data_IF_700358375887
#
_entry.id   IF_700358375887
#
_cell.length_a   1.000
_cell.length_b   1.000
_cell.length_c   1.000
_cell.angle_alpha   90.00
_cell.angle_beta   90.00
_cell.angle_gamma   90.00
#
_symmetry.space_group_name_H-M   'P 1'
#
loop_
_entity.id
_entity.type
_entity.pdbx_description
1 polymer ?
#
# COMPACT_ATOMS: atom_id res chain seq x y z
N UNK A 1 -30.61 62.24 33.88
CA UNK A 1 -29.72 62.95 32.78
C UNK A 1 -29.07 62.02 32.22
N UNK A 2 -29.73 62.11 30.57
CA UNK A 2 -28.83 60.86 29.53
C UNK A 2 -27.24 60.93 29.56
N UNK A 3 -26.61 59.95 28.95
CA UNK A 3 -25.69 59.86 28.65
C UNK A 3 -25.40 58.83 27.68
N UNK A 4 -25.54 59.10 26.35
CA UNK A 4 -25.78 58.46 25.12
C UNK A 4 -23.87 57.60 25.39
N UNK A 5 -23.86 55.96 25.45
CA UNK A 5 -22.54 55.47 24.65
C UNK A 5 -22.44 54.97 23.18
N UNK A 6 -21.40 55.44 23.18
CA UNK A 6 -21.33 55.03 21.08
C UNK A 6 -20.69 53.65 21.00
N UNK A 7 -21.93 52.99 20.17
CA UNK A 7 -21.49 51.66 19.75
C UNK A 7 -20.21 51.38 18.60
N UNK A 8 -19.02 51.09 19.24
CA UNK A 8 -17.89 51.03 17.98
C UNK A 8 -18.20 49.68 17.54
N UNK A 9 -18.55 49.65 16.41
CA UNK A 9 -18.43 47.95 15.59
C UNK A 9 -17.03 47.80 15.32
N UNK A 10 -16.19 47.02 15.88
CA UNK A 10 -15.30 46.09 15.50
C UNK A 10 -15.69 44.83 14.66
N UNK A 11 -15.25 44.69 13.27
CA UNK A 11 -15.21 43.83 12.14
C UNK A 11 -14.47 43.26 12.35
N UNK A 12 -14.55 41.82 13.06
CA UNK A 12 -13.81 41.03 13.59
C UNK A 12 -13.31 40.31 12.05
N UNK A 13 -12.15 40.38 11.92
CA UNK A 13 -11.58 39.85 10.58
C UNK A 13 -10.84 38.50 10.84
N UNK A 14 -11.54 37.12 10.15
CA UNK A 14 -11.51 35.81 11.18
C UNK A 14 -10.00 35.70 10.05
N UNK A 15 -9.07 35.60 10.56
CA UNK A 15 -7.61 35.33 10.22
C UNK A 15 -7.57 33.71 10.54
N UNK A 16 -7.67 33.27 8.88
CA UNK A 16 -7.37 31.59 8.73
C UNK A 16 -6.17 31.61 9.28
N UNK A 17 -5.83 31.06 10.63
CA UNK A 17 -4.96 30.33 11.68
C UNK A 17 -4.46 29.01 10.78
N UNK A 18 -3.71 29.53 9.45
CA UNK A 18 -2.97 28.05 9.44
C UNK A 18 -2.37 27.36 10.67
N UNK A 19 -2.61 25.95 10.49
CA UNK A 19 -1.66 25.23 11.38
C UNK A 19 -0.45 24.94 10.98
N UNK A 20 0.31 24.75 11.90
CA UNK A 20 2.03 24.62 11.08
C UNK A 20 1.97 22.78 10.64
N UNK A 21 2.52 22.84 9.51
CA UNK A 21 3.15 21.54 9.02
C UNK A 21 3.34 20.31 10.16
N UNK A 22 2.56 19.27 10.17
CA UNK A 22 2.62 18.22 11.53
C UNK A 22 4.04 17.50 11.29
N UNK A 23 4.73 17.48 12.19
CA UNK A 23 6.25 16.91 12.27
C UNK A 23 5.90 15.26 11.49
N UNK A 24 6.53 14.53 10.42
CA UNK A 24 6.84 13.23 9.94
C UNK A 24 7.24 12.52 11.05
N UNK A 25 6.20 11.57 11.37
CA UNK A 25 6.18 10.35 11.72
C UNK A 25 4.87 10.38 13.02
N UNK A 26 4.53 11.49 12.62
CA UNK A 26 3.22 11.58 13.89
C UNK A 26 2.10 12.15 13.15
N UNK A 27 0.73 10.43 13.44
CA UNK A 27 -0.55 9.73 12.95
C UNK A 27 -1.21 10.91 12.51
N UNK A 28 -1.58 11.37 11.34
CA UNK A 28 -2.71 11.90 11.14
C UNK A 28 -4.01 11.41 10.33
N UNK A 29 -5.05 11.08 10.63
CA UNK A 29 -6.20 10.92 9.66
C UNK A 29 -6.44 11.74 8.44
N UNK A 30 -6.09 11.01 7.52
CA UNK A 30 -6.19 11.77 5.60
C UNK A 30 -7.21 12.62 6.15
N UNK A 31 -7.22 13.46 5.29
CA UNK A 31 -8.21 14.74 4.85
C UNK A 31 -9.22 14.10 3.60
N UNK A 32 -10.42 14.07 3.66
CA UNK A 32 -11.46 13.65 2.55
C UNK A 32 -10.95 14.00 1.57
N UNK A 33 -10.33 14.59 1.51
CA UNK A 33 -9.04 15.19 -0.23
C UNK A 33 -8.00 14.73 -0.82
N UNK A 34 -7.78 14.01 0.70
CA UNK A 34 -6.21 13.01 0.28
C UNK A 34 -6.65 12.14 -0.14
N UNK A 35 -5.92 11.31 -1.23
CA UNK A 35 -5.46 10.25 -2.56
C UNK A 35 -4.88 9.02 -1.31
N UNK A 36 -5.71 8.03 -1.56
CA UNK A 36 -5.44 6.42 -0.72
C UNK A 36 -5.35 5.68 -2.05
N UNK A 37 -4.68 4.42 -1.22
CA UNK A 37 -4.74 3.58 -2.67
C UNK A 37 -5.44 2.13 -1.81
N UNK A 38 -5.12 1.23 -2.62
CA UNK A 38 -5.49 -0.10 -1.88
C UNK A 38 -4.38 -0.75 -1.22
N UNK A 39 -3.71 -0.07 -0.89
CA UNK A 39 -2.50 -0.66 -0.30
C UNK A 39 -2.38 0.13 1.42
N UNK A 40 -2.82 -0.75 2.28
CA UNK A 40 -2.78 -0.08 3.59
C UNK A 40 -1.46 0.60 4.29
N UNK A 41 -0.54 -0.01 4.11
CA UNK A 41 1.30 0.33 4.10
C UNK A 41 1.20 1.62 3.54
N UNK A 42 0.99 1.66 2.14
CA UNK A 42 1.29 3.16 1.59
C UNK A 42 0.30 4.11 2.49
N UNK A 43 -0.91 3.67 2.45
CA UNK A 43 -1.71 4.80 3.39
C UNK A 43 -1.30 4.88 4.43
N UNK A 44 -0.62 4.52 5.04
CA UNK A 44 -0.02 4.10 6.75
C UNK A 44 0.87 5.24 6.66
N UNK A 45 1.86 4.63 5.62
CA UNK A 45 3.49 5.99 5.49
C UNK A 45 2.87 7.20 5.31
N UNK A 46 1.49 7.66 4.09
CA UNK A 46 1.17 8.96 3.81
C UNK A 46 0.56 9.61 4.96
N UNK A 47 -0.22 8.74 5.63
CA UNK A 47 -1.17 9.28 7.45
C UNK A 47 -0.06 9.78 8.36
N UNK A 48 1.48 9.22 8.25
CA UNK A 48 2.88 9.81 9.02
C UNK A 48 3.05 10.54 8.54
N UNK A 49 2.98 10.95 6.86
CA UNK A 49 3.70 12.24 6.39
C UNK A 49 4.84 11.32 6.23
N UNK A 50 5.50 9.93 5.96
CA UNK A 50 6.43 9.83 5.20
C UNK A 50 6.55 9.56 3.77
N UNK A 51 5.67 10.10 3.02
CA UNK A 51 4.94 9.84 1.91
C UNK A 51 3.83 11.04 2.02
N UNK A 52 3.70 12.16 0.93
CA UNK A 52 3.27 13.48 0.69
C UNK A 52 1.34 12.64 1.59
N UNK A 53 1.08 14.00 2.42
CA UNK A 53 -0.04 13.87 3.42
C UNK A 53 -1.56 13.56 2.47
N UNK A 54 -1.28 14.69 1.53
CA UNK A 54 -2.48 14.64 0.15
C UNK A 54 -2.53 13.30 -0.71
N UNK A 55 -1.38 12.12 -0.99
CA UNK A 55 -1.22 11.56 -1.81
C UNK A 55 -1.07 11.74 -3.29
N UNK A 56 -0.31 12.72 -3.28
CA UNK A 56 -0.09 13.19 -4.88
C UNK A 56 1.18 13.47 -5.14
N UNK A 57 1.35 13.08 -6.27
CA UNK A 57 3.36 13.54 -6.89
C UNK A 57 4.23 12.61 -6.01
N UNK A 58 3.95 11.54 -5.98
CA UNK A 58 4.98 10.36 -5.31
C UNK A 58 5.42 10.16 -6.35
N UNK A 59 6.81 9.96 -5.71
CA UNK A 59 8.31 9.61 -6.99
C UNK A 59 8.35 7.91 -6.30
N UNK A 60 9.10 7.43 -7.18
CA UNK A 60 9.77 5.89 -7.35
C UNK A 60 10.55 6.62 -5.82
N UNK A 61 12.09 7.44 -5.73
CA UNK A 61 12.66 7.43 -4.62
C UNK A 61 11.78 7.51 -3.29
N UNK A 62 10.51 8.06 -3.41
CA UNK A 62 10.15 8.69 -2.26
C UNK A 62 9.55 7.27 -1.87
N UNK A 63 9.02 6.20 -2.67
CA UNK A 63 8.50 4.79 -2.16
C UNK A 63 9.49 4.00 -1.87
N UNK A 64 10.76 4.08 -2.30
CA UNK A 64 11.74 3.67 -1.57
C UNK A 64 12.67 3.90 -0.25
N UNK A 65 12.50 4.79 -0.67
CA UNK A 65 12.49 5.82 0.87
C UNK A 65 11.50 5.19 2.08
N UNK A 66 10.54 5.26 2.00
CA UNK A 66 9.26 4.82 2.57
C UNK A 66 9.04 3.60 3.03
N UNK A 67 10.10 2.48 1.92
CA UNK A 67 9.64 0.94 1.81
C UNK A 67 10.90 0.42 3.04
N UNK A 68 11.97 1.49 3.01
CA UNK A 68 13.29 1.31 3.84
C UNK A 68 13.00 1.53 4.98
N UNK A 69 11.65 2.25 5.47
CA UNK A 69 11.56 2.83 7.09
C UNK A 69 11.11 1.49 7.52
N UNK A 70 10.26 1.02 7.16
CA UNK A 70 9.63 -0.18 6.89
C UNK A 70 10.67 -1.68 7.07
N UNK A 71 11.69 -1.29 7.01
CA UNK A 71 12.53 -2.72 6.99
C UNK A 71 13.05 -3.15 5.58
N UNK A 72 12.09 -2.93 4.35
CA UNK A 72 12.82 -3.63 3.47
C UNK A 72 14.07 -3.33 3.21
N UNK A 73 14.49 -4.10 2.18
CA UNK A 73 16.10 -4.18 1.87
C UNK A 73 16.21 -3.44 0.74
N UNK A 74 16.97 -2.47 0.35
CA UNK A 74 16.88 -1.64 -1.27
C UNK A 74 16.66 -2.13 -2.10
N UNK A 75 16.70 -3.75 -2.45
CA UNK A 75 16.58 -4.37 -3.49
C UNK A 75 15.29 -4.67 -3.83
N UNK A 76 14.78 -5.19 -2.47
CA UNK A 76 13.46 -5.62 -2.58
C UNK A 76 12.08 -4.17 -2.46
N UNK A 77 12.30 -3.55 -1.95
CA UNK A 77 11.79 -1.87 -1.86
C UNK A 77 11.94 -1.40 -3.30
N UNK A 78 12.83 -1.28 -4.03
CA UNK A 78 13.52 -1.43 -5.18
C UNK A 78 12.22 -1.99 -6.09
N UNK A 79 12.02 -3.07 -6.02
CA UNK A 79 11.13 -3.86 -6.19
C UNK A 79 9.91 -3.59 -7.08
N UNK A 80 8.77 -3.24 -5.49
CA UNK A 80 7.90 -2.88 -5.17
C UNK A 80 7.62 -0.96 -5.94
N UNK A 81 8.61 -0.40 -5.20
CA UNK A 81 8.89 0.87 -6.16
C UNK A 81 9.15 1.11 -7.24
N UNK A 82 10.08 0.66 -8.16
CA UNK A 82 10.02 0.41 -9.74
C UNK A 82 8.94 -0.29 -10.30
N UNK A 83 7.86 -1.09 -9.72
CA UNK A 83 7.59 -1.56 -10.73
C UNK A 83 5.81 -0.85 -10.81
N UNK A 84 6.03 -0.03 -9.80
CA UNK A 84 4.23 0.74 -9.60
C UNK A 84 4.49 1.72 -11.21
N UNK A 85 5.67 2.31 -11.39
CA UNK A 85 6.00 3.25 -12.78
C UNK A 85 5.98 2.39 -14.07
N UNK A 86 5.93 1.14 -13.94
CA UNK A 86 6.00 0.77 -15.13
C UNK A 86 4.43 1.17 -16.10
N UNK A 87 4.15 0.89 -17.11
CA UNK A 87 3.38 1.17 -17.79
C UNK A 87 2.48 0.13 -17.66
N UNK A 88 1.05 0.39 -17.60
CA UNK A 88 0.22 -0.92 -17.44
C UNK A 88 -0.54 -1.31 -19.06
N UNK A 89 -0.17 -2.55 -19.33
CA UNK A 89 -0.83 -3.02 -20.11
C UNK A 89 -1.88 -3.00 -20.42
N UNK A 90 -3.10 -1.95 -21.82
CA UNK A 90 -4.22 -2.11 -21.93
C UNK A 90 -4.20 -3.10 -23.03
N UNK A 91 -5.37 -3.76 -23.51
CA UNK A 91 -5.91 -4.82 -24.49
C UNK A 91 -5.57 -4.36 -25.86
N UNK A 92 -5.17 -3.11 -26.30
CA UNK A 92 -4.52 -2.82 -27.40
C UNK A 92 -3.21 -2.65 -28.11
N UNK A 93 -2.51 -3.21 -26.55
CA UNK A 93 -0.82 -2.89 -26.23
C UNK A 93 -0.48 -3.90 -27.37
N UNK A 94 0.37 -3.81 -27.93
CA UNK A 94 1.51 -4.91 -28.79
C UNK A 94 2.27 -5.38 -27.95
N UNK A 95 1.57 -7.25 -27.62
CA UNK A 95 2.49 -7.92 -27.29
C UNK A 95 3.90 -8.05 -27.49
N UNK A 96 5.36 -7.73 -26.47
CA UNK A 96 6.31 -7.79 -26.82
C UNK A 96 6.77 -8.66 -27.77
N UNK A 97 7.96 -8.28 -28.98
CA UNK A 97 8.59 -9.36 -29.03
C UNK A 97 9.89 -10.12 -28.38
N UNK A 98 10.29 -11.23 -28.68
CA UNK A 98 11.56 -11.68 -27.53
C UNK A 98 12.29 -10.59 -27.45
N UNK A 99 12.83 -10.13 -28.25
CA UNK A 99 14.06 -9.18 -28.71
C UNK A 99 13.30 -8.11 -28.31
N UNK A 100 12.23 -7.28 -28.06
CA UNK A 100 11.97 -6.26 -27.61
C UNK A 100 12.24 -6.24 -26.16
N UNK A 101 11.44 -7.25 -25.74
CA UNK A 101 11.56 -7.65 -24.20
C UNK A 101 13.07 -7.92 -23.53
N UNK A 102 13.80 -8.76 -24.35
CA UNK A 102 15.34 -8.37 -23.76
C UNK A 102 16.02 -7.43 -23.88
N UNK A 103 15.52 -6.43 -25.12
CA UNK A 103 16.31 -4.66 -24.94
C UNK A 103 16.16 -4.08 -24.53
N UNK A 104 14.70 -4.25 -23.30
CA UNK A 104 13.52 -3.66 -22.50
C UNK A 104 14.15 -4.00 -21.29
N UNK A 105 14.37 -5.19 -21.07
CA UNK A 105 15.28 -5.72 -19.54
C UNK A 105 16.65 -4.96 -19.55
N UNK A 106 17.39 -5.26 -20.95
CA UNK A 106 18.82 -4.19 -20.63
C UNK A 106 19.04 -3.21 -20.39
N UNK A 107 17.58 -2.53 -21.03
CA UNK A 107 17.51 -1.10 -20.35
C UNK A 107 16.77 -0.94 -19.08
N UNK A 108 16.83 -1.56 -18.71
CA UNK A 108 15.57 -1.44 -17.44
C UNK A 108 15.19 -3.36 -16.60
N UNK A 109 16.17 -3.28 -15.97
CA UNK A 109 16.09 -4.68 -15.40
C UNK A 109 15.28 -4.75 -15.00
N UNK A 110 14.06 -3.62 -14.35
CA UNK A 110 13.01 -4.36 -13.62
C UNK A 110 11.72 -4.68 -14.77
N UNK A 111 11.74 -4.94 -16.29
CA UNK A 111 10.91 -5.56 -16.86
C UNK A 111 11.26 -6.74 -17.03
N UNK A 112 11.91 -7.87 -16.59
CA UNK A 112 12.07 -8.80 -15.48
C UNK A 112 10.33 -9.22 -14.95
N UNK A 113 10.39 -8.36 -14.29
CA UNK A 113 8.84 -8.77 -13.63
C UNK A 113 7.54 -8.64 -14.63
N UNK A 114 6.59 -9.53 -13.98
CA UNK A 114 5.37 -9.54 -14.84
C UNK A 114 4.93 -8.31 -15.47
N UNK A 115 4.68 -8.18 -16.61
CA UNK A 115 4.19 -6.89 -17.37
C UNK A 115 3.18 -6.54 -16.63
N UNK A 116 2.24 -7.37 -15.87
CA UNK A 116 0.92 -6.16 -15.56
C UNK A 116 1.15 -5.48 -14.41
N UNK A 117 2.41 -5.89 -13.27
CA UNK A 117 2.45 -4.53 -12.61
C UNK A 117 2.28 -3.24 -12.45
N UNK A 118 2.42 -2.66 -13.62
CA UNK A 118 2.49 -1.41 -13.78
C UNK A 118 1.44 -0.35 -13.39
N UNK A 119 1.09 0.15 -12.83
CA UNK A 119 -0.06 1.05 -12.65
C UNK A 119 0.21 2.42 -13.71
N UNK A 120 0.75 2.65 -14.54
CA UNK A 120 0.91 3.97 -14.75
C UNK A 120 0.38 4.16 -16.49
N UNK A 121 -0.97 4.97 -16.42
CA UNK A 121 -1.45 4.77 -17.88
C UNK A 121 -0.96 5.86 -18.94
N UNK A 122 -0.97 5.25 -20.01
CA UNK A 122 -0.15 5.87 -21.23
C UNK A 122 -0.59 7.29 -21.34
N UNK A 123 0.63 7.74 -21.27
CA UNK A 123 0.34 9.16 -20.88
C UNK A 123 0.56 10.05 -19.79
N UNK A 124 0.36 9.13 -18.49
CA UNK A 124 0.12 9.64 -17.00
C UNK A 124 1.60 10.68 -16.79
N UNK A 125 1.42 12.14 -17.01
CA UNK A 125 2.54 12.93 -17.07
C UNK A 125 3.67 13.09 -15.62
N UNK A 126 4.94 13.20 -16.59
CA UNK A 126 6.30 13.77 -15.56
C UNK A 126 5.93 14.60 -15.09
N UNK A 127 6.70 15.26 -13.79
CA UNK A 127 6.51 16.42 -13.02
C UNK A 127 7.78 16.84 -13.29
N UNK A 128 8.23 18.43 -13.58
CA UNK A 128 9.40 18.80 -13.66
C UNK A 128 9.65 19.71 -12.77
N UNK A 129 10.80 18.94 -12.15
CA UNK A 129 11.54 19.80 -10.35
C UNK A 129 12.03 20.99 -10.88
N UNK A 130 11.68 21.97 -9.65
CA UNK A 130 12.35 23.45 -10.11
C UNK A 130 13.83 23.50 -10.08
N UNK A 131 14.28 22.21 -10.02
CA UNK A 131 16.04 22.32 -9.78
C UNK A 131 16.48 22.95 -11.37
N UNK A 132 18.03 23.28 -11.23
CA UNK A 132 18.21 23.89 -12.18
C UNK A 132 20.05 22.97 -12.57
N UNK A 133 19.94 21.74 -13.43
CA UNK A 133 18.96 21.62 -14.98
C UNK A 133 17.55 21.23 -14.01
N UNK A 134 16.14 21.09 -15.05
CA UNK A 134 15.24 20.75 -14.33
C UNK A 134 15.26 19.11 -14.31
N UNK A 135 15.36 18.73 -13.17
CA UNK A 135 15.27 16.57 -13.52
C UNK A 135 13.46 16.11 -13.89
N UNK A 136 13.19 15.61 -15.00
CA UNK A 136 11.86 15.23 -15.17
C UNK A 136 11.70 13.75 -14.39
N UNK A 137 11.08 13.84 -13.31
CA UNK A 137 10.71 12.48 -12.65
C UNK A 137 8.90 12.12 -12.74
N UNK A 138 8.43 10.47 -13.12
CA UNK A 138 7.29 10.16 -13.07
C UNK A 138 7.03 10.53 -11.79
N UNK A 139 5.76 10.96 -11.66
CA UNK A 139 5.05 10.81 -10.52
C UNK A 139 3.65 9.88 -10.72
N UNK A 140 3.15 9.46 -9.73
CA UNK A 140 1.98 8.82 -9.25
C UNK A 140 0.95 9.86 -7.84
N UNK A 141 -0.28 9.39 -8.14
CA UNK A 141 -0.98 9.75 -7.03
C UNK A 141 -1.21 8.42 -6.35
N UNK A 142 -1.62 8.06 -4.93
CA UNK A 142 -2.09 6.74 -4.18
C UNK A 142 -3.05 6.46 -4.98
N UNK A 143 -4.16 7.32 -5.36
CA UNK A 143 -5.60 6.50 -5.64
C UNK A 143 -5.08 5.41 -7.36
N UNK A 144 -3.96 6.12 -8.09
CA UNK A 144 -3.07 5.30 -9.37
C UNK A 144 -3.20 3.78 -9.00
N UNK A 145 -2.40 3.18 -7.67
CA UNK A 145 -2.15 2.07 -6.94
C UNK A 145 -3.27 1.26 -6.78
N UNK A 146 -4.46 1.63 -7.02
CA UNK A 146 -5.87 0.92 -7.37
C UNK A 146 -6.45 0.51 -8.26
N UNK A 147 -5.54 0.96 -8.98
CA UNK A 147 -5.81 0.26 -10.82
C UNK A 147 -5.75 -1.32 -10.68
N UNK A 148 -7.62 -1.74 -11.35
CA UNK A 148 -7.84 -3.33 -11.05
C UNK A 148 -6.68 -3.97 -12.48
N UNK A 149 -6.48 -5.19 -11.72
CA UNK A 149 -5.82 -6.38 -12.58
C UNK A 149 -4.09 -5.65 -12.86
N UNK A 150 -3.74 -4.71 -11.90
CA UNK A 150 -2.26 -4.22 -11.49
C UNK A 150 -1.76 -4.79 -10.57
N UNK A 151 -1.60 -4.10 -9.66
CA UNK A 151 -0.82 -5.04 -8.60
C UNK A 151 -2.53 -5.13 -7.87
N UNK A 152 -2.97 -4.15 -7.48
CA UNK A 152 -4.78 -4.46 -7.09
C UNK A 152 -5.07 -5.55 -8.10
N UNK A 153 -6.02 -6.41 -7.07
CA UNK A 153 -6.16 -7.77 -7.28
C UNK A 153 -7.76 -8.37 -6.43
N UNK A 154 -8.22 -9.11 -6.67
CA UNK A 154 -9.41 -9.57 -6.39
C UNK A 154 -9.00 -10.46 -5.61
N UNK A 155 -10.17 -10.77 -3.71
CA UNK A 155 -9.67 -11.51 -2.95
C UNK A 155 -8.82 -10.81 -1.68
N UNK A 156 -9.05 -9.67 -2.09
CA UNK A 156 -7.87 -8.50 -0.91
C UNK A 156 -8.25 -9.06 0.13
N UNK A 157 -7.64 -8.79 1.82
CA UNK A 157 -7.87 -9.10 2.88
C UNK A 157 -8.80 -8.35 3.45
N UNK A 158 -9.07 -7.07 2.84
CA UNK A 158 -10.04 -5.87 3.66
C UNK A 158 -10.52 -4.85 2.67
N UNK A 159 -10.75 -5.18 1.14
CA UNK A 159 -11.51 -4.54 0.07
C UNK A 159 -12.21 -5.60 -0.81
N UNK A 160 -13.16 -4.72 -1.06
CA UNK A 160 -13.78 -5.99 -1.90
C UNK A 160 -13.17 -6.08 -3.50
N UNK A 161 -13.96 -6.60 -4.03
CA UNK A 161 -13.38 -7.13 -5.45
C UNK A 161 -14.14 -5.61 -6.31
N UNK A 162 -13.02 -5.39 -7.50
CA UNK A 162 -13.53 -4.47 -8.42
C UNK A 162 -15.13 -5.12 -9.02
N UNK A 163 -15.62 -5.57 -9.12
CA UNK A 163 -16.83 -5.93 -10.01
C UNK A 163 -17.84 -6.29 -8.66
N UNK A 164 -17.23 -5.63 -7.05
CA UNK A 164 -18.14 -5.75 -6.30
C UNK A 164 -18.14 -4.04 -6.05
N UNK A 165 -17.76 -3.16 -6.36
CA UNK A 165 -17.41 -1.58 -6.40
C UNK A 165 -16.21 -1.13 -6.22
N UNK A 166 -16.15 -0.48 -4.47
CA UNK A 166 -14.85 0.08 -4.02
C UNK A 166 -14.08 -1.09 -3.44
N UNK A 167 -13.14 -1.47 -4.56
CA UNK A 167 -11.67 -2.08 -4.40
C UNK A 167 -10.68 -1.26 -3.57
N UNK A 168 -11.00 0.03 -3.05
CA UNK A 168 -9.77 0.76 -2.20
C UNK A 168 -10.02 0.83 -1.13
N UNK A 169 -11.13 1.11 -0.58
CA UNK A 169 -11.53 1.63 0.90
C UNK A 169 -11.73 0.49 1.67
N UNK A 170 -11.10 0.55 2.92
CA UNK A 170 -11.02 -0.64 4.24
C UNK A 170 -12.82 -1.13 4.29
N UNK A 171 -12.86 -2.27 4.47
CA UNK A 171 -14.21 -2.90 4.54
C UNK A 171 -14.38 -3.16 5.76
N UNK A 172 -15.32 -2.88 6.87
CA UNK A 172 -15.56 -2.64 8.54
C UNK A 172 -15.58 -4.33 8.36
N UNK A 173 -16.76 -5.26 7.59
CA UNK A 173 -17.10 -6.25 7.66
C UNK A 173 -15.83 -7.08 7.49
N UNK A 174 -14.72 -7.16 6.50
CA UNK A 174 -13.96 -7.49 6.08
C UNK A 174 -12.56 -7.61 7.18
N UNK A 175 -12.71 -6.50 7.63
CA UNK A 175 -11.48 -6.16 9.33
C UNK A 175 -11.89 -6.42 10.12
N UNK A 176 -13.54 -6.79 10.29
CA UNK A 176 -13.94 -7.81 11.40
C UNK A 176 -13.63 -9.65 11.39
N UNK A 177 -13.69 -9.82 10.23
CA UNK A 177 -13.12 -11.15 9.67
C UNK A 177 -11.83 -11.50 9.98
N UNK A 178 -10.86 -10.36 9.72
CA UNK A 178 -9.43 -10.58 10.30
C UNK A 178 -9.32 -10.37 11.61
N UNK A 179 -9.63 -9.78 12.79
CA UNK A 179 -10.42 -9.90 13.89
C UNK A 179 -10.56 -11.17 14.58
N UNK A 180 -11.50 -11.27 13.82
CA UNK A 180 -12.21 -12.70 14.11
C UNK A 180 -11.33 -13.94 13.99
N UNK A 181 -10.42 -14.08 12.99
CA UNK A 181 -9.69 -15.16 13.23
C UNK A 181 -8.60 -15.66 13.61
N UNK A 182 -8.55 -14.78 14.98
CA UNK A 182 -7.90 -14.99 16.09
C UNK A 182 -8.87 -16.18 16.70
N UNK A 183 -7.55 -17.19 17.36
CA UNK A 183 -8.49 -18.16 18.42
C UNK A 183 -8.45 -17.96 19.80
N UNK A 184 -8.56 -16.38 20.06
CA UNK A 184 -8.81 -16.42 21.48
C UNK A 184 -7.58 -15.49 21.78
N UNK A 185 -6.28 -15.77 21.32
CA UNK A 185 -4.94 -15.07 21.73
C UNK A 185 -4.59 -13.78 21.46
N UNK A 186 -3.98 -13.14 21.85
CA UNK A 186 -3.49 -11.49 21.22
C UNK A 186 -2.49 -11.77 19.89
N UNK A 187 -2.91 -12.84 19.43
CA UNK A 187 -1.59 -13.24 18.01
C UNK A 187 -3.02 -13.67 16.83
N UNK A 188 -2.46 -13.19 15.92
CA UNK A 188 -2.79 -13.96 14.12
C UNK A 188 -1.36 -15.04 13.93
N UNK A 189 -1.67 -16.24 13.51
CA UNK A 189 -0.62 -17.05 13.34
C UNK A 189 -0.76 -17.37 11.72
N UNK A 190 -0.11 -17.51 10.96
CA UNK A 190 0.04 -17.99 9.49
C UNK A 190 -0.95 -18.81 8.81
N UNK A 191 -1.33 -20.01 10.18
CA UNK A 191 -2.10 -20.90 9.73
C UNK A 191 -3.86 -20.25 9.80
N UNK A 192 -3.94 -18.92 10.50
CA UNK A 192 -5.47 -17.94 10.90
C UNK A 192 -5.05 -17.71 9.62
N UNK A 193 -4.33 -16.56 8.67
CA UNK A 193 -4.35 -16.10 7.91
C UNK A 193 -4.54 -16.49 6.47
N UNK A 194 -3.69 -17.92 6.64
CA UNK A 194 -4.09 -18.60 5.52
C UNK A 194 -5.26 -19.19 5.37
N UNK A 195 -6.00 -19.97 6.33
CA UNK A 195 -7.56 -19.78 6.68
C UNK A 195 -8.40 -19.00 6.12
N UNK A 196 -8.21 -17.82 6.72
CA UNK A 196 -8.87 -16.35 6.26
C UNK A 196 -8.64 -16.18 4.84
N UNK A 197 -7.82 -16.09 4.68
CA UNK A 197 -7.51 -16.20 2.39
C UNK A 197 -8.34 -17.44 2.22
N UNK A 198 -7.97 -19.01 2.50
CA UNK A 198 -8.90 -19.44 1.71
C UNK A 198 -10.74 -18.94 1.86
N UNK A 199 -10.82 -18.97 3.06
CA UNK A 199 -12.53 -18.57 2.66
C UNK A 199 -12.55 -17.61 1.88
N UNK A 200 -11.89 -16.59 2.24
CA UNK A 200 -12.05 -15.36 1.48
C UNK A 200 -12.00 -15.69 -0.24
N UNK A 201 -11.17 -16.54 -0.54
CA UNK A 201 -11.12 -17.22 -2.11
C UNK A 201 -12.54 -18.15 -2.43
N UNK A 202 -12.80 -18.87 -1.31
CA UNK A 202 -14.00 -19.55 -1.56
C UNK A 202 -15.31 -18.69 -1.81
N UNK A 203 -15.42 -18.14 -1.29
CA UNK A 203 -16.52 -16.86 -1.12
C UNK A 203 -16.71 -16.26 -2.22
N UNK A 204 -15.42 -15.36 -2.72
CA UNK A 204 -15.25 -15.28 -3.83
C UNK A 204 -15.65 -15.66 -5.03
N UNK A 205 -15.71 -17.23 -5.38
CA UNK A 205 -15.60 -17.92 -6.18
C UNK A 205 -16.98 -18.08 -6.48
N UNK A 206 -18.22 -17.82 -5.35
CA UNK A 206 -19.26 -18.04 -4.81
C UNK A 206 -19.64 -16.53 -5.67
N UNK A 207 -19.44 -15.78 -4.94
CA UNK A 207 -19.89 -14.52 -4.97
C UNK A 207 -20.20 -13.06 -6.12
N UNK A 208 -18.69 -13.52 -6.35
CA UNK A 208 -18.47 -12.55 -7.73
C UNK A 208 -18.17 -13.70 -9.05
N UNK A 209 -19.12 -12.66 -9.68
CA UNK A 209 -19.05 -13.36 -11.54
C UNK A 209 -18.06 -13.36 -12.08
N UNK A 210 -17.43 -11.70 -11.88
CA UNK A 210 -16.42 -11.20 -13.12
C UNK A 210 -14.97 -11.88 -12.07
N UNK A 211 -15.09 -12.65 -11.18
CA UNK A 211 -13.44 -12.88 -10.18
C UNK A 211 -12.44 -13.34 -11.42
N UNK A 212 -11.20 -12.35 -10.79
CA UNK A 212 -9.99 -12.45 -11.57
C UNK A 212 -9.37 -12.97 -10.62
N UNK A 213 -9.17 -14.62 -10.76
CA UNK A 213 -8.35 -14.90 -9.53
C UNK A 213 -7.24 -16.25 -10.07
N UNK A 214 -6.12 -16.00 -10.30
CA UNK A 214 -5.33 -16.96 -11.31
C UNK A 214 -4.21 -16.73 -10.79
N UNK A 215 -2.96 -17.89 -10.82
CA UNK A 215 -1.81 -17.65 -10.12
C UNK A 215 -1.01 -16.89 -9.57
N UNK A 216 -1.21 -15.55 -10.43
CA UNK A 216 -0.78 -14.28 -10.74
C UNK A 216 -1.05 -13.51 -9.18
N UNK A 217 -2.59 -13.34 -9.39
CA UNK A 217 -3.42 -12.95 -7.81
C UNK A 217 -2.93 -13.62 -6.59
N UNK A 218 -2.46 -14.93 -7.17
CA UNK A 218 -2.41 -15.98 -5.55
C UNK A 218 -1.12 -15.29 -5.40
N UNK A 219 0.19 -15.49 -6.03
CA UNK A 219 1.42 -15.28 -6.04
C UNK A 219 1.42 -13.89 -5.21
N UNK A 220 0.50 -12.52 -5.41
CA UNK A 220 0.18 -11.49 -5.14
C UNK A 220 -0.03 -11.43 -3.34
N UNK A 221 -1.30 -12.22 -3.41
CA UNK A 221 -1.78 -12.56 -2.06
C UNK A 221 -1.55 -13.24 -1.16
N UNK A 222 -0.45 -14.35 -1.29
CA UNK A 222 0.46 -15.03 -0.45
C UNK A 222 1.96 -14.06 -0.11
N UNK A 223 2.45 -13.18 -0.87
CA UNK A 223 2.77 -12.05 -0.69
C UNK A 223 2.78 -11.34 0.29
N UNK A 224 1.34 -11.05 0.82
CA UNK A 224 0.80 -9.86 1.10
C UNK A 224 0.31 -10.60 2.82
N UNK A 225 0.39 -11.70 2.60
CA UNK A 225 0.58 -12.31 4.03
C UNK A 225 2.11 -12.52 4.34
N UNK A 226 2.64 -12.90 3.79
CA UNK A 226 4.10 -12.93 3.93
C UNK A 226 4.75 -11.73 4.45
N UNK A 227 4.50 -10.48 3.94
CA UNK A 227 4.95 -9.22 4.17
C UNK A 227 4.02 -8.50 5.76
N UNK A 228 2.83 -8.98 6.13
CA UNK A 228 2.28 -8.64 7.25
C UNK A 228 3.35 -9.54 8.47
N UNK A 229 3.64 -10.97 7.89
CA UNK A 229 4.07 -11.64 8.98
C UNK A 229 5.71 -11.07 9.49
N UNK A 230 6.48 -10.47 8.52
CA UNK A 230 8.04 -10.50 8.34
C UNK A 230 7.72 -9.01 8.57
N UNK A 231 7.08 -8.13 8.35
CA UNK A 231 7.23 -6.64 8.49
C UNK A 231 6.44 -6.34 10.45
N UNK A 232 5.26 -7.25 10.34
CA UNK A 232 4.74 -6.56 11.96
C UNK A 232 5.19 -7.36 13.07
N UNK A 233 5.31 -8.78 12.45
CA UNK A 233 5.14 -10.40 13.01
C UNK A 233 6.97 -10.63 13.42
N UNK A 234 6.99 -11.73 13.67
CA UNK A 234 8.26 -12.68 13.60
C UNK A 234 8.46 -13.50 12.72
N UNK A 235 7.51 -13.75 11.50
CA UNK A 235 7.52 -14.58 10.68
C UNK A 235 6.47 -15.79 10.86
N UNK A 236 6.19 -16.34 12.16
CA UNK A 236 4.85 -17.17 12.13
C UNK A 236 3.67 -17.03 12.59
N UNK A 237 4.06 -15.28 13.46
CA UNK A 237 2.72 -14.84 14.07
C UNK A 237 2.75 -12.97 13.93
N UNK A 238 1.56 -12.75 13.98
CA UNK A 238 1.72 -10.40 14.37
C UNK A 238 0.74 -10.83 15.63
N UNK A 239 1.13 -9.57 16.36
CA UNK A 239 0.11 -9.31 17.16
C UNK A 239 -1.43 -8.56 16.70
N UNK A 240 -2.49 -8.97 16.96
CA UNK A 240 -4.31 -8.98 16.84
C UNK A 240 -4.25 -6.78 16.82
N UNK A 241 -3.50 -6.15 17.75
CA UNK A 241 -3.51 -4.79 17.87
C UNK A 241 -2.70 -4.62 16.70
N UNK A 242 -1.91 -4.99 16.30
CA UNK A 242 -0.69 -4.49 15.06
C UNK A 242 -2.17 -4.36 13.99
N UNK A 243 -2.26 -5.51 13.85
CA UNK A 243 -3.46 -5.20 12.39
C UNK A 243 -4.67 -4.92 12.40
N UNK A 244 -4.73 -4.46 13.89
CA UNK A 244 -6.31 -3.76 13.76
C UNK A 244 -5.89 -2.36 13.82
N UNK A 245 -4.71 -1.63 13.94
CA UNK A 245 -4.13 -0.35 13.92
C UNK A 245 -4.01 -0.15 12.12
N UNK A 246 -3.37 -0.91 11.45
CA UNK A 246 -2.58 -0.89 10.22
C UNK A 246 -3.88 -1.26 9.14
N UNK A 247 -4.72 -2.20 9.59
CA UNK A 247 -6.30 -2.35 8.60
C UNK A 247 -7.36 -0.96 8.58
N UNK A 248 -7.51 -0.74 9.79
CA UNK A 248 -8.55 0.24 10.25
C UNK A 248 -8.63 0.73 10.98
N UNK A 249 -7.02 1.84 11.17
CA UNK A 249 -6.80 2.95 10.68
C UNK A 249 -5.81 3.25 9.94
N UNK A 250 -5.53 2.69 9.22
CA UNK A 250 -4.01 2.86 8.05
C UNK A 250 -3.25 3.62 8.89
N UNK A 251 -2.42 3.16 10.65
CA UNK A 251 -1.79 3.71 10.52
C UNK A 251 -0.48 2.57 10.82
N UNK A 252 0.93 2.78 11.68
CA UNK A 252 1.65 2.16 12.03
C UNK A 252 1.57 1.48 13.01
N UNK A 253 1.83 0.75 14.24
CA UNK A 253 1.63 0.39 15.41
C UNK A 253 2.23 0.99 16.21
N UNK A 254 2.88 1.73 16.19
CA UNK A 254 4.34 2.32 16.87
C UNK A 254 3.55 2.14 18.69
N UNK A 255 2.05 2.72 19.11
CA UNK A 255 1.56 2.89 20.20
C UNK A 255 1.20 1.71 20.65
N UNK A 256 1.01 0.50 20.07
CA UNK A 256 1.14 -1.08 20.64
C UNK A 256 2.31 -1.89 20.35
N UNK A 257 3.20 -1.04 20.25
CA UNK A 257 4.86 -1.51 20.41
C UNK A 257 5.58 -2.07 19.14
N UNK A 258 5.06 -1.84 17.91
CA UNK A 258 6.24 -2.05 17.15
C UNK A 258 6.71 -1.31 16.76
N UNK A 259 8.66 -1.71 16.78
CA UNK A 259 9.40 -0.90 16.57
C UNK A 259 9.60 -0.99 14.90
N UNK A 260 9.98 -0.20 14.61
CA UNK A 260 10.18 0.34 13.10
C UNK A 260 11.82 0.20 12.95
N UNK A 261 12.56 0.84 14.11
CA UNK A 261 13.91 0.55 14.16
C UNK A 261 14.66 -1.03 14.21
N UNK A 262 14.01 -2.26 14.78
CA UNK A 262 14.14 -3.93 14.65
C UNK A 262 14.79 -3.71 13.17
N UNK A 263 14.28 -3.45 12.41
CA UNK A 263 15.33 -3.72 11.08
C UNK A 263 15.92 -3.14 10.28
N UNK A 264 16.28 -1.72 11.11
CA UNK A 264 17.02 -0.40 10.35
C UNK A 264 18.26 -1.12 9.88
N UNK A 265 19.56 -2.05 10.48
CA UNK A 265 20.49 -2.58 10.19
C UNK A 265 20.41 -3.72 8.88
N UNK A 266 21.35 -3.33 8.52
CA UNK A 266 21.49 -3.36 6.94
C UNK A 266 21.37 -5.54 6.57
N UNK A 267 21.38 -5.99 7.90
CA UNK A 267 21.73 -7.65 7.70
C UNK A 267 20.33 -8.00 8.45
N UNK A 268 19.31 -7.24 9.06
CA UNK A 268 18.09 -7.21 9.43
C UNK A 268 17.25 -6.92 8.71
N UNK A 269 17.29 -6.45 8.13
CA UNK A 269 15.85 -5.90 6.51
C UNK A 269 15.51 -7.35 5.76
N UNK A 270 14.21 -7.39 5.70
CA UNK A 270 13.59 -8.68 4.98
C UNK A 270 14.25 -8.22 3.51
N UNK A 271 15.15 -9.31 3.26
CA UNK A 271 14.72 -9.50 1.85
C UNK A 271 14.76 -10.71 1.26
N UNK A 272 14.60 -10.29 -0.58
CA UNK A 272 13.53 -11.23 -1.41
C UNK A 272 13.71 -12.38 -0.84
N UNK A 273 14.68 -13.07 -0.70
CA UNK A 273 15.36 -14.74 -0.42
C UNK A 273 14.10 -15.03 0.80
N UNK A 274 14.31 -14.26 2.16
CA UNK A 274 13.38 -15.03 3.25
C UNK A 274 11.95 -14.33 3.15
N UNK A 275 11.84 -13.37 2.23
CA UNK A 275 10.41 -13.10 1.83
C UNK A 275 9.84 -13.87 0.82
N UNK A 276 10.47 -14.74 0.13
CA UNK A 276 10.32 -15.45 -0.93
C UNK A 276 9.89 -17.15 -0.18
N UNK A 277 11.01 -17.11 0.80
CA UNK A 277 11.02 -18.29 1.22
C UNK A 277 9.45 -18.82 2.30
N UNK A 278 8.77 -17.56 3.00
CA UNK A 278 8.07 -17.02 3.47
C UNK A 278 6.65 -17.61 2.82
N UNK A 279 6.79 -16.72 1.51
CA UNK A 279 5.51 -16.99 0.37
C UNK A 279 5.56 -18.28 0.15
N UNK A 280 6.16 -19.15 -0.19
CA UNK A 280 6.73 -20.40 -0.76
C UNK A 280 5.57 -21.64 0.70
N UNK A 281 5.73 -20.66 2.01
CA UNK A 281 5.45 -21.52 2.94
C UNK A 281 3.98 -21.43 3.03
N UNK A 282 3.20 -19.93 3.18
CA UNK A 282 1.89 -19.25 2.73
C UNK A 282 1.40 -20.42 1.51
N UNK A 283 1.92 -20.60 0.76
CA UNK A 283 1.34 -21.50 -0.32
C UNK A 283 0.85 -22.87 -0.32
N UNK A 284 1.61 -23.22 0.51
CA UNK A 284 2.03 -24.71 0.86
C UNK A 284 0.36 -24.71 1.42
N UNK A 285 0.51 -23.81 2.62
CA UNK A 285 -0.58 -23.35 3.51
C UNK A 285 -2.13 -23.81 2.62
N UNK A 286 -2.14 -22.80 1.87
CA UNK A 286 -2.99 -21.86 0.89
C UNK A 286 -3.67 -22.97 0.03
N UNK A 287 -2.62 -23.57 -0.56
CA UNK A 287 -2.93 -24.83 -2.05
C UNK A 287 -2.67 -24.03 -2.94
N UNK A 288 -2.71 -24.65 -4.23
CA UNK A 288 -2.34 -24.25 -5.30
C UNK A 288 -4.00 -23.37 -6.07
N UNK A 289 -4.19 -22.64 -6.98
CA UNK A 289 -4.77 -21.96 -7.59
C UNK A 289 -5.39 -22.77 -8.81
#
# INVERSE_FOLDING_TARGET
MSTTEEIKSESGTTTLQGSLPLDTGTYQTPPPSALRSACPMINALANHGYLPRDGRQVTAADLESAMSLVGLSPFLGGLFSNAVFLEHPTPDSPKPSLFSRLRAILRNPWEILPHRLGVMLPGQAETTSAENPPIRAPTLTLADLSLHGAIEHDVSLSRRDEAQGDNHTPQHDLIYEIMAASNGDKTLTMDDLCALRKRRIRTQRTDNQELQYGSFEHELGCGEIALMLKIFGDGESVKRDYLQAFFAEERLPLAEGWDMTRRRSWWKRLGLVELKWTVEQVKKRIGKV
#
